data_IF_509317334700
#
_entry.id   IF_509317334700
#
_cell.length_a   1.000
_cell.length_b   1.000
_cell.length_c   1.000
_cell.angle_alpha   90.00
_cell.angle_beta   90.00
_cell.angle_gamma   90.00
#
_symmetry.space_group_name_H-M   'P 1'
#
loop_
_entity.id
_entity.type
_entity.pdbx_description
1 polymer ?
#
# COMPACT_ATOMS: atom_id res chain seq x y z
N UNK A 1 -9.65 22.93 -25.73
CA UNK A 1 -8.61 23.45 -25.58
C UNK A 1 -7.23 23.68 -25.23
N UNK A 2 -5.70 23.61 -25.34
CA UNK A 2 -4.84 22.88 -24.37
C UNK A 2 -4.72 23.60 -23.43
N UNK A 3 -4.93 22.32 -22.06
CA UNK A 3 -4.40 22.12 -20.61
C UNK A 3 -3.31 23.15 -20.57
N UNK A 4 -3.15 23.58 -19.23
CA UNK A 4 -1.79 24.16 -18.77
C UNK A 4 -0.72 22.93 -18.67
N UNK A 5 0.31 23.36 -19.22
CA UNK A 5 1.45 22.40 -19.10
C UNK A 5 2.83 23.19 -17.87
N UNK A 6 3.48 21.95 -17.63
CA UNK A 6 4.93 22.62 -16.94
C UNK A 6 5.79 23.36 -17.34
N UNK A 7 6.40 24.60 -16.80
CA UNK A 7 7.30 24.91 -16.98
C UNK A 7 8.56 24.52 -16.32
N UNK A 8 9.36 24.78 -17.28
CA UNK A 8 11.00 23.67 -17.31
C UNK A 8 11.50 24.22 -16.30
N UNK A 9 11.30 25.39 -15.09
CA UNK A 9 11.90 25.29 -13.45
C UNK A 9 10.66 25.20 -12.57
N UNK A 10 9.30 24.95 -12.98
CA UNK A 10 8.31 24.45 -12.30
C UNK A 10 8.20 23.23 -11.29
N UNK A 11 7.82 23.10 -9.86
CA UNK A 11 8.49 22.22 -9.28
C UNK A 11 6.58 21.32 -9.61
N UNK A 12 6.67 20.50 -9.61
CA UNK A 12 5.38 19.37 -9.57
C UNK A 12 4.13 20.12 -8.75
N UNK A 13 4.65 20.56 -7.77
CA UNK A 13 3.74 21.16 -6.56
C UNK A 13 3.07 22.39 -6.98
N UNK A 14 3.95 23.18 -7.21
CA UNK A 14 3.63 23.91 -8.13
C UNK A 14 2.73 24.51 -9.49
N UNK A 15 3.46 23.86 -9.98
CA UNK A 15 2.20 23.14 -10.98
C UNK A 15 1.25 22.95 -11.03
N UNK A 16 0.84 21.59 -9.81
CA UNK A 16 -0.27 21.28 -9.39
C UNK A 16 -0.98 22.26 -8.89
N UNK A 17 -1.07 23.70 -8.01
CA UNK A 17 -1.11 24.32 -7.24
C UNK A 17 -1.76 25.48 -8.48
N UNK A 18 -1.25 25.96 -9.39
CA UNK A 18 -1.53 26.57 -10.37
C UNK A 18 -2.61 26.24 -11.22
N UNK A 19 -2.03 24.26 -11.82
CA UNK A 19 -3.23 24.20 -13.00
C UNK A 19 -4.88 23.76 -12.09
N UNK A 20 -4.92 23.49 -10.76
CA UNK A 20 -6.12 23.02 -10.32
C UNK A 20 -6.81 24.58 -9.76
N UNK A 21 -5.75 25.66 -9.82
CA UNK A 21 -6.39 27.19 -9.72
C UNK A 21 -6.77 27.25 -11.15
N UNK A 22 -6.61 27.01 -12.29
CA UNK A 22 -6.78 27.73 -13.39
C UNK A 22 -8.33 28.04 -13.99
N UNK A 23 -8.85 28.79 -14.02
CA UNK A 23 -9.99 29.07 -14.30
C UNK A 23 -10.59 28.49 -15.59
N UNK A 24 -9.82 27.91 -16.46
CA UNK A 24 -10.60 27.52 -17.87
C UNK A 24 -10.70 25.87 -17.40
N UNK A 25 -9.45 25.55 -16.33
CA UNK A 25 -9.57 23.69 -15.86
C UNK A 25 -10.89 23.86 -15.22
N UNK A 26 -11.16 24.61 -14.06
CA UNK A 26 -12.35 24.52 -13.15
C UNK A 26 -13.58 24.75 -13.85
N UNK A 27 -13.62 25.42 -15.03
CA UNK A 27 -14.74 25.18 -16.17
C UNK A 27 -15.23 24.09 -16.71
N UNK A 28 -13.88 23.24 -17.21
CA UNK A 28 -14.01 22.28 -18.10
C UNK A 28 -13.69 21.21 -16.84
N UNK A 29 -13.21 20.81 -16.02
CA UNK A 29 -13.84 20.28 -15.17
C UNK A 29 -14.11 20.87 -13.71
N UNK A 30 -15.72 20.82 -13.31
CA UNK A 30 -15.94 21.26 -12.28
C UNK A 30 -15.75 20.63 -10.78
N UNK A 31 -15.25 18.97 -11.34
CA UNK A 31 -15.39 18.22 -9.79
C UNK A 31 -13.85 17.88 -9.54
N UNK A 32 -13.81 18.33 -8.15
CA UNK A 32 -11.84 18.47 -7.82
C UNK A 32 -11.22 17.89 -8.05
N UNK A 33 -11.72 16.33 -8.03
CA UNK A 33 -10.86 15.07 -8.25
C UNK A 33 -10.76 14.80 -9.45
N UNK A 34 -11.40 14.77 -10.44
CA UNK A 34 -10.97 15.23 -11.96
C UNK A 34 -10.31 16.25 -12.32
N UNK A 35 -10.58 17.50 -11.83
CA UNK A 35 -8.87 18.28 -12.16
C UNK A 35 -8.06 17.83 -11.71
N UNK A 36 -7.60 17.86 -10.10
CA UNK A 36 -6.65 17.07 -9.88
C UNK A 36 -6.05 15.90 -10.52
N UNK A 37 -7.08 14.77 -11.55
CA UNK A 37 -6.63 13.72 -11.83
C UNK A 37 -6.01 14.18 -13.54
N UNK A 38 -6.68 15.25 -13.92
CA UNK A 38 -6.56 15.75 -15.39
C UNK A 38 -5.05 16.67 -15.14
N UNK A 39 -4.54 17.41 -14.24
CA UNK A 39 -3.14 17.93 -13.66
C UNK A 39 -2.38 17.20 -13.42
N UNK A 40 -2.56 16.33 -12.63
CA UNK A 40 -1.43 15.37 -13.01
C UNK A 40 -1.25 14.19 -14.02
N UNK A 41 -2.09 14.22 -14.52
CA UNK A 41 -1.40 13.63 -15.83
C UNK A 41 -1.04 14.52 -16.96
N UNK A 42 -1.25 15.81 -16.90
CA UNK A 42 -0.04 17.21 -17.51
C UNK A 42 1.54 17.14 -16.74
N UNK A 43 1.40 17.24 -16.25
CA UNK A 43 2.28 16.71 -15.08
C UNK A 43 3.58 16.22 -15.55
N UNK A 44 3.08 14.60 -15.27
CA UNK A 44 3.63 13.60 -16.20
C UNK A 44 4.16 13.34 -17.30
N UNK A 45 3.84 14.51 -17.87
CA UNK A 45 4.08 14.00 -19.38
C UNK A 45 5.02 15.54 -19.57
N UNK A 46 5.15 16.70 -19.00
CA UNK A 46 6.19 17.49 -18.68
C UNK A 46 7.85 16.94 -18.13
N UNK A 47 7.73 15.79 -17.01
CA UNK A 47 8.67 15.27 -17.12
C UNK A 47 9.24 14.53 -18.36
N UNK A 48 8.67 13.79 -19.08
CA UNK A 48 9.05 13.11 -20.50
C UNK A 48 10.15 13.62 -21.32
N UNK A 49 10.80 15.25 -21.21
CA UNK A 49 11.24 16.25 -22.17
C UNK A 49 12.74 16.53 -21.58
N UNK A 50 12.88 15.94 -20.15
CA UNK A 50 14.19 16.19 -19.61
C UNK A 50 15.36 14.79 -19.13
N UNK A 51 15.02 14.01 -20.37
CA UNK A 51 16.15 12.84 -20.67
C UNK A 51 17.01 12.62 -20.80
N UNK A 52 17.45 13.87 -22.05
CA UNK A 52 18.46 13.86 -22.72
C UNK A 52 20.05 14.78 -22.42
N UNK A 53 19.98 14.87 -21.09
CA UNK A 53 21.00 15.49 -20.41
C UNK A 53 21.78 15.46 -19.11
N UNK A 54 21.80 13.80 -18.83
CA UNK A 54 23.18 13.93 -17.71
C UNK A 54 23.56 12.65 -17.87
N UNK A 55 24.59 13.03 -18.72
CA UNK A 55 26.02 12.64 -18.83
C UNK A 55 26.85 12.98 -18.40
N UNK A 56 27.37 12.97 -17.14
CA UNK A 56 28.48 13.49 -15.92
C UNK A 56 28.13 14.50 -14.79
N UNK A 57 28.07 13.72 -13.93
CA UNK A 57 28.16 14.52 -13.12
C UNK A 57 28.82 13.01 -11.83
N UNK A 58 30.01 12.33 -11.44
CA UNK A 58 29.78 11.32 -10.35
C UNK A 58 30.26 12.30 -9.28
N UNK A 59 30.21 12.70 -8.52
CA UNK A 59 30.29 12.11 -6.95
C UNK A 59 29.47 12.64 -5.76
N UNK A 60 29.24 12.21 -4.40
CA UNK A 60 29.13 12.61 -3.74
C UNK A 60 27.80 13.03 -3.13
N UNK A 61 26.79 12.69 -2.78
CA UNK A 61 25.99 12.87 -1.60
C UNK A 61 25.53 11.71 -0.85
N UNK A 62 26.20 11.07 0.54
CA UNK A 62 25.82 10.51 0.83
C UNK A 62 25.56 10.53 2.01
N UNK A 63 24.03 10.01 2.31
CA UNK A 63 22.83 11.02 3.25
C UNK A 63 21.36 11.72 3.00
N UNK A 64 20.34 10.36 2.54
CA UNK A 64 19.60 11.86 2.65
C UNK A 64 18.38 10.04 1.93
N UNK A 65 18.79 9.69 2.53
CA UNK A 65 17.82 8.28 2.63
C UNK A 65 17.09 8.86 4.02
N UNK A 66 16.05 9.94 3.86
CA UNK A 66 14.88 10.01 4.72
C UNK A 66 14.25 8.47 5.07
N UNK A 67 14.81 7.71 6.09
CA UNK A 67 14.17 6.89 6.68
C UNK A 67 12.95 7.26 7.28
N UNK A 68 12.07 6.99 6.13
CA UNK A 68 10.69 7.42 6.03
C UNK A 68 9.96 5.70 6.74
N UNK A 69 10.70 5.69 7.98
CA UNK A 69 9.07 4.64 8.30
C UNK A 69 8.35 5.46 8.44
N UNK A 70 7.88 5.19 7.16
CA UNK A 70 6.23 4.93 7.14
C UNK A 70 5.38 3.74 8.31
N UNK A 71 5.49 4.37 9.10
CA UNK A 71 4.32 3.88 10.25
C UNK A 71 3.08 3.93 9.61
N UNK A 72 3.11 3.11 8.85
CA UNK A 72 1.21 2.49 8.51
C UNK A 72 0.37 1.54 9.37
N UNK A 73 0.76 3.18 10.75
CA UNK A 73 -0.67 2.10 11.40
C UNK A 73 -1.42 1.90 11.00
N UNK A 74 -1.27 0.49 10.96
CA UNK A 74 -2.56 -0.05 9.99
C UNK A 74 -3.62 -0.40 10.97
N UNK A 75 -4.50 0.38 11.10
CA UNK A 75 -5.63 0.69 12.05
C UNK A 75 -6.63 -1.06 12.14
N UNK A 76 -5.86 -1.55 13.32
CA UNK A 76 -6.74 -2.44 13.40
C UNK A 76 -8.00 -2.22 14.55
N UNK A 77 -9.06 -2.25 13.55
CA UNK A 77 -10.15 -1.80 14.43
C UNK A 77 -10.74 -3.29 15.51
N UNK A 78 -10.64 -3.59 16.51
CA UNK A 78 -11.59 -4.22 17.53
C UNK A 78 -12.90 -3.50 17.47
N UNK A 79 -13.55 -4.79 16.66
CA UNK A 79 -15.07 -4.33 16.52
C UNK A 79 -15.60 -5.38 18.01
N UNK A 80 -16.78 -4.91 18.71
CA UNK A 80 -17.43 -5.65 20.12
C UNK A 80 -18.63 -5.42 19.10
N UNK A 81 -18.78 -6.46 18.22
CA UNK A 81 -20.37 -7.01 17.89
C UNK A 81 -21.24 -8.09 18.71
N UNK A 82 -22.07 -7.85 19.84
CA UNK A 82 -22.75 -8.27 20.52
C UNK A 82 -21.81 -9.66 21.58
N UNK A 83 -22.19 -10.25 21.46
CA UNK A 83 -21.83 -11.60 22.63
C UNK A 83 -19.90 -12.33 21.68
N UNK A 84 -20.21 -11.93 20.42
CA UNK A 84 -18.75 -12.14 20.02
C UNK A 84 -17.66 -11.81 20.15
N UNK A 85 -17.29 -11.89 21.34
CA UNK A 85 -15.24 -11.59 20.62
C UNK A 85 -14.31 -11.74 20.20
N UNK A 86 -13.58 -10.71 20.02
CA UNK A 86 -12.37 -11.46 19.21
C UNK A 86 -12.18 -11.21 17.61
N UNK A 87 -13.52 -10.65 16.77
CA UNK A 87 -13.51 -9.86 15.62
C UNK A 87 -12.72 -8.61 15.47
N UNK A 88 -11.60 -8.70 14.34
CA UNK A 88 -11.34 -7.77 14.00
C UNK A 88 -11.43 -7.23 12.44
N UNK A 89 -10.82 -5.69 12.09
CA UNK A 89 -10.45 -5.94 10.55
C UNK A 89 -9.40 -4.91 10.36
N UNK A 90 -8.44 -4.70 9.45
CA UNK A 90 -7.56 -4.16 8.86
C UNK A 90 -6.86 -4.43 7.36
N UNK A 91 -5.91 -4.01 7.47
CA UNK A 91 -5.03 -4.46 6.43
C UNK A 91 -3.97 -5.17 6.89
N UNK A 92 -3.72 -6.65 5.93
CA UNK A 92 -2.22 -6.99 5.69
C UNK A 92 -1.19 -6.43 4.62
N UNK A 93 -1.53 -5.86 3.81
CA UNK A 93 -0.70 -4.98 2.79
C UNK A 93 -1.13 -3.68 2.43
N UNK A 94 -0.31 -2.75 2.13
CA UNK A 94 -0.87 -1.78 1.42
C UNK A 94 0.18 -1.74 -0.05
N UNK A 95 -1.01 -1.01 -0.88
CA UNK A 95 0.03 -0.93 -2.30
C UNK A 95 0.54 -0.05 -2.64
N UNK A 96 1.63 -0.14 -3.37
CA UNK A 96 2.84 1.05 -3.46
C UNK A 96 3.29 1.47 -2.64
N UNK A 97 3.87 1.01 -1.47
CA UNK A 97 4.04 1.04 -0.28
C UNK A 97 5.71 0.01 0.12
N UNK A 98 6.50 0.50 0.64
CA UNK A 98 7.99 -0.20 0.23
C UNK A 98 7.82 -0.49 1.70
N UNK A 99 8.13 -1.88 1.35
CA UNK A 99 8.32 -2.85 2.91
C UNK A 99 9.93 -2.97 3.83
N UNK A 100 9.95 -3.64 4.73
CA UNK A 100 11.02 -3.39 5.35
C UNK A 100 12.54 -4.46 4.36
N UNK A 101 11.67 -5.36 3.53
CA UNK A 101 12.35 -6.27 2.37
C UNK A 101 13.03 -5.27 0.79
N UNK A 102 12.47 -3.94 1.27
CA UNK A 102 12.47 -3.28 -0.30
C UNK A 102 11.68 -3.78 -1.28
N UNK A 103 10.39 -4.41 -1.22
CA UNK A 103 9.54 -5.27 -1.86
C UNK A 103 8.33 -3.61 -1.69
N UNK A 104 7.01 -3.89 -3.01
CA UNK A 104 6.52 -3.03 -3.54
C UNK A 104 5.31 -3.79 -3.71
N UNK A 105 4.43 -4.08 -3.22
CA UNK A 105 3.45 -5.02 -3.67
C UNK A 105 2.03 -3.74 -4.57
N UNK A 106 1.93 -4.52 -5.93
CA UNK A 106 1.25 -3.58 -6.46
C UNK A 106 -0.43 -4.41 -6.55
N UNK A 107 -1.22 -2.95 -6.86
CA UNK A 107 -2.79 -3.42 -6.64
C UNK A 107 -3.05 -4.99 -8.01
N UNK A 108 -3.41 -5.79 -7.63
CA UNK A 108 -3.94 -6.86 -7.98
C UNK A 108 -2.81 -8.16 -7.66
N UNK A 109 -1.44 -7.78 -7.15
CA UNK A 109 -0.71 -9.17 -6.91
C UNK A 109 -1.40 -10.17 -6.23
N UNK A 110 -2.43 -9.72 -5.31
CA UNK A 110 -3.29 -11.19 -4.44
C UNK A 110 -4.45 -11.79 -5.11
N UNK A 111 -4.90 -11.05 -5.86
CA UNK A 111 -5.76 -11.87 -6.75
C UNK A 111 -6.13 -12.83 -7.32
N UNK A 112 -5.06 -13.43 -7.77
CA UNK A 112 -4.61 -14.74 -8.05
C UNK A 112 -4.92 -15.66 -6.93
N UNK A 113 -3.85 -15.16 -5.96
CA UNK A 113 -4.03 -16.29 -4.94
C UNK A 113 -5.54 -16.32 -4.02
N UNK A 114 -5.79 -15.38 -3.54
CA UNK A 114 -7.51 -14.98 -2.82
C UNK A 114 -8.37 -15.94 -4.13
N UNK A 115 -8.54 -15.88 -5.53
CA UNK A 115 -9.48 -16.58 -6.39
C UNK A 115 -9.01 -17.82 -5.72
N UNK A 116 -7.92 -18.41 -5.99
CA UNK A 116 -8.05 -20.29 -5.94
C UNK A 116 -8.47 -20.29 -4.48
N UNK A 117 -7.83 -19.91 -3.78
CA UNK A 117 -7.93 -20.37 -2.23
C UNK A 117 -8.90 -19.80 -1.36
N UNK A 118 -9.25 -18.97 -1.43
CA UNK A 118 -10.18 -18.28 -0.43
C UNK A 118 -9.45 -17.49 1.22
N UNK A 119 -10.38 -16.61 1.36
CA UNK A 119 -10.18 -16.30 2.60
C UNK A 119 -9.29 -17.44 3.60
N UNK A 120 -10.04 -18.51 4.16
CA UNK A 120 -10.24 -19.90 5.11
C UNK A 120 -8.98 -20.27 4.76
N UNK A 121 -8.16 -20.28 3.43
CA UNK A 121 -6.63 -21.10 3.13
C UNK A 121 -5.97 -20.36 4.07
N UNK A 122 -5.66 -18.87 3.80
CA UNK A 122 -4.64 -18.11 4.79
C UNK A 122 -4.93 -18.12 6.07
N UNK A 123 -4.03 -19.07 6.60
CA UNK A 123 -3.40 -18.79 8.25
C UNK A 123 -3.51 -17.75 9.03
N UNK A 124 -4.37 -17.03 9.71
CA UNK A 124 -3.71 -16.32 10.91
C UNK A 124 -3.16 -16.89 11.82
N UNK A 125 -1.66 -16.62 11.73
CA UNK A 125 -0.93 -16.59 12.78
C UNK A 125 0.25 -15.99 13.56
N UNK A 126 0.29 -15.98 14.86
CA UNK A 126 1.19 -15.42 15.54
C UNK A 126 2.60 -15.17 15.73
N UNK A 127 2.87 -13.98 14.86
CA UNK A 127 4.14 -14.22 14.32
C UNK A 127 4.89 -15.08 13.62
N UNK A 128 4.06 -14.81 12.59
CA UNK A 128 4.36 -15.79 11.42
C UNK A 128 4.64 -17.19 11.99
N UNK A 129 4.62 -17.77 13.04
CA UNK A 129 5.26 -19.32 13.63
C UNK A 129 3.87 -19.93 12.95
N UNK A 130 4.28 -21.04 12.42
CA UNK A 130 3.12 -21.97 11.48
C UNK A 130 2.44 -22.80 12.54
N UNK A 131 3.01 -23.42 13.84
CA UNK A 131 2.62 -24.00 15.05
C UNK A 131 1.69 -22.87 15.91
N UNK A 132 1.40 -21.75 15.78
CA UNK A 132 0.85 -20.82 16.69
C UNK A 132 0.12 -20.10 15.53
N UNK A 133 -1.40 -21.14 15.10
CA UNK A 133 -2.28 -20.24 15.15
C UNK A 133 -3.63 -19.86 15.95
N UNK A 134 -3.51 -18.81 15.80
CA UNK A 134 -4.54 -17.55 16.42
C UNK A 134 -5.88 -17.45 16.30
N UNK A 135 -6.51 -17.63 15.15
CA UNK A 135 -8.04 -17.41 14.31
C UNK A 135 -7.79 -17.90 13.11
N UNK A 136 -8.86 -17.17 12.71
CA UNK A 136 -9.03 -17.54 10.96
C UNK A 136 -9.50 -16.26 10.42
N UNK A 137 -9.38 -16.24 9.15
CA UNK A 137 -9.63 -14.96 8.11
C UNK A 137 -11.38 -15.66 7.64
N UNK A 138 -12.11 -14.83 7.75
CA UNK A 138 -13.88 -14.74 7.35
C UNK A 138 -13.35 -14.03 5.85
N UNK A 139 -12.92 -12.64 5.86
CA UNK A 139 -12.92 -12.39 4.19
C UNK A 139 -11.31 -11.90 4.18
N UNK A 140 -11.02 -11.97 2.64
CA UNK A 140 -9.58 -11.30 2.46
C UNK A 140 -9.79 -10.69 1.29
N UNK A 141 -10.15 -9.40 0.80
CA UNK A 141 -10.21 -8.84 -0.73
C UNK A 141 -8.91 -7.98 -1.16
N UNK A 142 -9.05 -7.37 -1.92
CA UNK A 142 -7.99 -6.52 -2.47
C UNK A 142 -8.99 -4.95 -2.98
N UNK A 143 -8.74 -4.02 -1.84
CA UNK A 143 -9.26 -2.33 -2.35
C UNK A 143 -8.52 -1.65 -2.50
N UNK A 144 -8.70 -0.53 -3.13
CA UNK A 144 -7.73 0.44 -3.70
C UNK A 144 -6.60 0.84 -2.93
N UNK A 145 -6.52 0.25 -1.58
CA UNK A 145 -5.65 0.83 -0.66
C UNK A 145 -4.90 -0.49 -0.73
N UNK A 146 -5.34 -1.53 -0.22
CA UNK A 146 -4.63 -2.98 -0.11
C UNK A 146 -5.31 -4.08 0.25
N UNK A 147 -4.82 -4.97 0.52
CA UNK A 147 -5.03 -6.22 1.16
C UNK A 147 -6.10 -5.98 2.28
N UNK A 148 -7.40 -6.05 2.42
CA UNK A 148 -8.27 -5.75 3.30
C UNK A 148 -8.19 -7.03 3.82
N UNK A 149 -8.37 -7.46 5.51
CA UNK A 149 -8.71 -8.94 6.11
C UNK A 149 -10.00 -8.56 7.03
N UNK A 150 -10.79 -9.48 7.18
CA UNK A 150 -11.63 -9.27 7.98
C UNK A 150 -11.45 -10.72 9.09
N UNK A 151 -11.16 -10.94 10.67
CA UNK A 151 -11.37 -12.25 11.47
C UNK A 151 -11.76 -12.62 12.19
N UNK A 152 -11.65 -13.67 13.05
CA UNK A 152 -11.95 -14.19 14.37
C UNK A 152 -10.55 -14.45 14.86
N UNK A 153 -10.42 -13.81 16.22
CA UNK A 153 -8.99 -14.77 17.04
C UNK A 153 -9.70 -15.72 18.00
N UNK A 154 -9.07 -17.15 17.88
CA UNK A 154 -9.75 -18.07 18.87
C UNK A 154 -10.01 -17.40 20.02
N UNK A 155 -11.27 -17.09 20.63
CA UNK A 155 -11.18 -16.55 22.28
C UNK A 155 -11.20 -18.02 22.59
N UNK A 156 -11.55 -19.17 22.64
CA UNK A 156 -11.35 -19.90 23.11
C UNK A 156 -9.77 -20.71 23.61
N UNK A 157 -8.79 -20.04 23.10
CA UNK A 157 -7.36 -20.94 22.94
C UNK A 157 -6.70 -19.65 24.23
N UNK A 158 -5.55 -19.95 25.03
CA UNK A 158 -4.93 -18.17 25.54
C UNK A 158 -4.66 -17.89 24.95
N UNK A 159 -3.88 -18.10 23.92
CA UNK A 159 -3.40 -17.00 22.76
C UNK A 159 -4.26 -15.88 22.30
N UNK A 160 -5.07 -16.80 21.98
CA UNK A 160 -5.91 -15.71 21.16
C UNK A 160 -6.98 -14.68 22.08
N UNK A 161 -7.28 -14.76 23.27
CA UNK A 161 -7.64 -13.87 24.22
C UNK A 161 -6.01 -12.71 24.48
N UNK A 162 -4.80 -13.26 24.75
CA UNK A 162 -3.68 -12.75 24.62
C UNK A 162 -3.52 -11.30 23.60
N UNK A 163 -3.88 -12.03 22.78
CA UNK A 163 -3.76 -11.53 21.34
C UNK A 163 -5.02 -10.42 21.10
N UNK A 164 -5.94 -10.68 21.32
CA UNK A 164 -6.75 -9.87 21.47
C UNK A 164 -6.85 -8.37 22.47
N UNK A 165 -6.64 -9.06 23.77
CA UNK A 165 -6.15 -7.97 24.77
C UNK A 165 -4.89 -7.06 24.28
N UNK A 166 -3.97 -7.07 24.15
CA UNK A 166 -3.22 -6.72 23.61
C UNK A 166 -3.22 -5.95 21.67
N UNK A 167 -4.44 -6.13 21.05
CA UNK A 167 -4.80 -5.36 20.09
C UNK A 167 -5.67 -4.35 20.80
N UNK A 168 -6.79 -4.85 21.68
CA UNK A 168 -7.26 -3.67 22.07
C UNK A 168 -6.66 -2.15 22.94
N UNK A 169 -5.73 -2.87 23.49
CA UNK A 169 -4.15 -1.63 24.22
C UNK A 169 -3.79 -0.93 23.24
N UNK A 170 -3.48 -1.75 22.12
CA UNK A 170 -2.58 -0.49 20.77
C UNK A 170 -0.97 -1.68 20.77
N UNK A 171 -1.20 -2.54 21.57
CA UNK A 171 0.50 -3.18 21.88
C UNK A 171 0.49 -3.62 20.45
N UNK A 172 -0.50 -4.48 19.96
CA UNK A 172 -0.81 -5.41 18.58
C UNK A 172 -1.19 -4.57 17.50
N UNK A 173 -0.91 -3.63 16.85
CA UNK A 173 -1.39 -2.01 16.15
C UNK A 173 -1.46 -2.61 14.45
N UNK A 174 -0.62 -3.96 14.19
CA UNK A 174 -0.09 -4.16 12.63
C UNK A 174 -0.66 -5.69 12.24
N UNK A 175 -0.82 -5.82 10.97
CA UNK A 175 -0.53 -7.20 10.64
C UNK A 175 0.58 -7.53 9.56
N UNK A 176 1.05 -8.39 9.26
CA UNK A 176 2.09 -8.89 8.24
C UNK A 176 1.79 -10.07 7.51
N UNK A 177 1.93 -10.01 6.06
CA UNK A 177 1.60 -11.11 5.24
C UNK A 177 2.38 -12.25 4.77
N UNK A 178 2.86 -13.50 4.94
CA UNK A 178 3.41 -14.23 4.86
C UNK A 178 3.07 -14.59 3.41
N UNK A 179 4.27 -14.74 1.96
CA UNK A 179 4.04 -14.86 0.85
C UNK A 179 4.67 -15.99 -0.13
N UNK A 180 4.78 -16.17 -0.88
CA UNK A 180 5.64 -16.86 -1.98
C UNK A 180 5.15 -16.15 -2.76
N UNK A 181 6.52 -15.80 -3.72
CA UNK A 181 6.85 -14.96 -5.02
C UNK A 181 7.69 -15.60 -5.85
N UNK A 182 7.34 -16.22 -7.50
CA UNK A 182 8.00 -16.72 -8.19
C UNK A 182 8.69 -15.54 -9.13
N UNK A 183 9.70 -16.02 -10.05
CA UNK A 183 10.09 -15.20 -10.84
C UNK A 183 9.61 -14.35 -12.17
N UNK A 184 8.29 -15.21 -11.97
CA UNK A 184 7.24 -14.19 -12.90
C UNK A 184 6.49 -12.98 -12.33
N UNK A 185 6.05 -13.42 -10.54
CA UNK A 185 5.47 -12.75 -9.78
C UNK A 185 6.25 -11.51 -9.62
N UNK A 186 7.42 -10.52 -9.88
CA UNK A 186 7.98 -9.54 -9.72
C UNK A 186 8.83 -9.07 -10.45
N UNK A 187 8.91 -7.58 -11.16
CA UNK A 187 9.93 -7.14 -11.62
C UNK A 187 10.64 -6.31 -10.55
N UNK A 188 12.12 -6.33 -10.51
CA UNK A 188 13.14 -5.60 -10.30
C UNK A 188 12.91 -4.25 -11.40
N UNK A 189 12.86 -3.16 -10.12
CA UNK A 189 13.14 -1.83 -10.48
C UNK A 189 14.69 -1.31 -10.41
N UNK A 190 15.42 -1.42 -11.20
CA UNK A 190 17.14 -1.64 -11.04
C UNK A 190 17.66 0.01 -10.50
N UNK A 191 16.53 1.37 -10.66
CA UNK A 191 17.00 2.30 -9.97
C UNK A 191 16.79 2.79 -8.54
N UNK A 192 15.77 1.87 -8.12
CA UNK A 192 15.13 2.24 -6.96
C UNK A 192 15.71 0.90 -6.03
N UNK A 193 16.17 -0.06 -6.69
CA UNK A 193 16.81 -1.41 -5.75
C UNK A 193 16.23 -1.77 -5.04
N UNK A 194 14.45 -1.97 -5.87
CA UNK A 194 13.33 -3.05 -5.23
C UNK A 194 12.85 -3.64 -6.17
N UNK A 195 12.20 -4.72 -5.51
CA UNK A 195 11.36 -5.69 -6.44
C UNK A 195 9.87 -5.28 -6.40
N UNK A 196 9.04 -4.76 -7.29
CA UNK A 196 7.60 -5.18 -7.84
C UNK A 196 7.14 -6.30 -7.79
N UNK A 197 6.37 -6.66 -6.77
CA UNK A 197 5.39 -7.74 -6.94
C UNK A 197 3.85 -7.34 -7.36
N UNK A 198 3.82 -8.10 -8.68
CA UNK A 198 2.88 -8.26 -9.32
C UNK A 198 1.80 -9.69 -8.87
N UNK A 199 2.21 -10.65 -8.38
CA UNK A 199 1.59 -11.61 -7.95
C UNK A 199 2.04 -12.37 -7.18
N UNK A 200 1.34 -12.50 -6.48
CA UNK A 200 1.96 -13.16 -4.89
C UNK A 200 0.98 -14.65 -4.44
N UNK A 201 1.58 -15.55 -4.11
CA UNK A 201 1.30 -16.47 -3.00
C UNK A 201 0.71 -16.14 -1.83
N UNK A 202 -0.89 -16.06 -0.89
CA UNK A 202 -0.42 -16.31 0.30
C UNK A 202 -0.53 -17.43 1.02
#
# INVERSE_FOLDING_TARGET
MPLPKPYGSETQGEFMSRCTSDDKVREEFPDNDQRVAVCLSQAKKGEKMSDDLIDEAHETDENKYEDGELDVKFEIKTEEIGEEKGLFSGYGSIFNNKDLGNDVVLAGAFAQSIGRKGAKAVKLLYQHKQDEPIGVFDEIIEDSKGLKVKGRLAMGTQRGKEVYELMKMGAIDGLSIGYRVDDKGYEYDKRRRRRMLKSVDL
#
